data_IF_277250354314
#
_entry.id   IF_277250354314
#
_cell.length_a   1.000
_cell.length_b   1.000
_cell.length_c   1.000
_cell.angle_alpha   90.00
_cell.angle_beta   90.00
_cell.angle_gamma   90.00
#
_symmetry.space_group_name_H-M   'P 1'
#
loop_
_entity.id
_entity.type
_entity.pdbx_description
1 polymer ?
#
# COMPACT_ATOMS: atom_id res chain seq x y z
N UNK A 1 -4.62 -14.81 -6.02
CA UNK A 1 -3.47 -13.39 -5.70
C UNK A 1 -3.09 -13.18 -4.68
N UNK A 2 -1.47 -13.32 -4.75
CA UNK A 2 -1.01 -13.29 -2.83
C UNK A 2 -1.21 -11.61 -2.29
N UNK A 3 -1.31 -11.45 -1.38
CA UNK A 3 -1.22 -10.46 -0.53
C UNK A 3 0.10 -9.25 -1.19
N UNK A 4 -0.39 -8.46 -1.55
CA UNK A 4 0.32 -7.15 -1.65
C UNK A 4 1.47 -6.83 -0.30
N UNK A 5 2.65 -6.57 -1.18
CA UNK A 5 3.83 -6.58 0.40
C UNK A 5 4.15 -4.95 -0.02
N UNK A 6 4.37 -4.21 0.99
CA UNK A 6 5.26 -2.79 0.93
C UNK A 6 6.70 -2.91 1.59
N UNK A 7 8.00 -2.22 0.50
CA UNK A 7 9.39 -2.77 1.18
C UNK A 7 9.69 -1.28 1.38
N UNK A 8 8.85 -0.50 2.00
CA UNK A 8 9.66 1.14 2.04
C UNK A 8 10.81 1.13 3.49
N UNK A 9 10.90 0.38 4.41
CA UNK A 9 11.29 0.20 5.34
C UNK A 9 13.12 -1.25 5.14
N UNK A 10 13.43 -1.18 3.69
CA UNK A 10 13.96 -2.61 3.20
C UNK A 10 13.32 -3.86 3.26
N UNK A 11 12.70 -3.90 3.74
CA UNK A 11 12.16 -5.71 4.60
C UNK A 11 10.70 -5.21 3.70
N UNK A 12 10.14 -6.45 3.52
CA UNK A 12 8.90 -7.05 2.71
C UNK A 12 7.73 -6.87 4.20
N UNK A 13 6.83 -6.33 4.17
CA UNK A 13 5.88 -5.95 5.15
C UNK A 13 4.34 -6.52 4.21
N UNK A 14 4.06 -7.49 5.10
CA UNK A 14 2.72 -7.76 4.20
C UNK A 14 1.27 -6.32 4.57
N UNK A 15 0.48 -5.75 2.98
CA UNK A 15 0.17 -5.37 3.81
C UNK A 15 -1.81 -5.49 4.11
N UNK A 16 -2.52 -4.73 5.00
CA UNK A 16 -3.72 -5.39 5.41
C UNK A 16 -4.53 -4.55 4.23
N UNK A 17 -5.80 -5.61 4.52
CA UNK A 17 -6.89 -5.25 3.46
C UNK A 17 -8.17 -4.11 4.64
N UNK A 18 -8.86 -3.36 3.35
CA UNK A 18 -8.95 -1.38 3.77
C UNK A 18 -9.88 -1.36 2.80
N UNK A 19 -11.56 -1.07 3.32
CA UNK A 19 -12.53 -0.82 2.56
C UNK A 19 -12.82 -1.68 1.64
N UNK A 20 -13.33 -1.64 1.17
CA UNK A 20 -14.45 -2.29 -0.14
C UNK A 20 -13.05 -2.89 -1.13
N UNK A 21 -12.40 -3.85 -1.26
CA UNK A 21 -11.39 -4.00 -1.67
C UNK A 21 -10.02 -3.47 -1.61
N UNK A 22 -9.65 -2.48 -1.12
CA UNK A 22 -8.67 -2.05 -0.88
C UNK A 22 -7.22 -2.76 -0.09
N UNK A 23 -6.18 -1.95 -0.25
CA UNK A 23 -5.08 -2.26 0.88
C UNK A 23 -4.45 -1.02 1.50
N UNK A 24 -4.08 -1.27 2.66
CA UNK A 24 -2.88 -0.41 3.16
C UNK A 24 -2.15 -1.08 3.54
N UNK A 25 -0.98 0.02 3.51
CA UNK A 25 0.60 -0.41 4.58
C UNK A 25 0.86 -0.21 6.10
N UNK A 26 1.34 -1.10 5.71
CA UNK A 26 1.85 -1.92 7.46
C UNK A 26 3.26 -1.46 7.48
N UNK A 27 3.64 -0.69 7.00
CA UNK A 27 5.39 0.20 7.02
C UNK A 27 5.53 1.12 7.10
N UNK A 28 4.57 1.94 6.21
CA UNK A 28 4.75 3.44 5.85
C UNK A 28 3.19 4.28 5.56
N UNK A 29 3.51 5.69 6.28
CA UNK A 29 3.02 6.66 5.97
C UNK A 29 3.08 7.69 4.97
N UNK A 30 2.76 8.87 4.49
CA UNK A 30 3.14 9.62 3.32
C UNK A 30 4.57 10.59 4.04
N UNK A 31 4.74 10.60 5.06
CA UNK A 31 6.32 11.32 5.86
C UNK A 31 6.99 9.99 6.35
N UNK A 32 6.40 8.82 6.81
CA UNK A 32 7.18 7.96 8.00
C UNK A 32 7.27 6.74 7.18
N UNK A 33 8.43 6.09 7.47
CA UNK A 33 8.85 4.48 6.96
C UNK A 33 9.51 3.21 8.31
N UNK A 34 8.33 2.98 9.09
CA UNK A 34 8.90 2.19 9.98
C UNK A 34 7.68 1.10 10.05
N UNK A 35 8.48 -0.13 10.70
CA UNK A 35 7.49 -1.22 10.78
C UNK A 35 7.53 -1.79 12.45
N UNK A 36 6.97 -1.80 13.44
CA UNK A 36 5.58 -1.45 12.92
C UNK A 36 4.97 0.30 12.90
N UNK A 37 4.14 0.54 12.48
CA UNK A 37 3.98 2.00 12.15
C UNK A 37 3.24 2.23 13.91
N UNK A 38 4.02 3.38 14.47
CA UNK A 38 3.37 4.42 15.89
C UNK A 38 2.50 4.05 16.28
N UNK A 39 2.27 4.09 17.66
CA UNK A 39 1.24 4.29 18.34
C UNK A 39 0.17 5.59 18.27
N UNK A 40 -1.07 5.41 18.02
CA UNK A 40 -1.77 6.81 17.58
C UNK A 40 -1.76 7.57 19.63
N UNK A 41 -1.47 8.53 19.70
CA UNK A 41 -1.21 9.29 20.84
C UNK A 41 -2.49 9.76 21.42
N UNK A 42 -3.19 9.15 20.57
CA UNK A 42 -5.17 10.15 21.67
C UNK A 42 -5.83 8.55 21.16
N UNK A 43 -5.56 7.30 20.74
CA UNK A 43 -5.94 5.89 20.71
C UNK A 43 -5.12 5.10 20.93
N UNK A 44 -5.45 4.78 22.75
CA UNK A 44 -4.39 3.35 23.38
C UNK A 44 -5.15 2.40 22.48
N UNK A 45 -4.31 1.83 21.94
CA UNK A 45 -4.38 0.25 20.83
C UNK A 45 -4.10 0.26 19.63
N UNK A 46 -4.46 2.25 19.61
CA UNK A 46 -4.75 2.04 17.85
C UNK A 46 -2.96 2.38 17.04
N UNK A 47 -2.92 2.09 16.21
CA UNK A 47 -1.40 2.13 15.34
C UNK A 47 -1.75 3.24 14.19
N UNK A 48 -1.04 4.56 14.34
CA UNK A 48 -1.25 5.45 12.88
C UNK A 48 -1.64 4.37 11.61
N UNK A 49 -2.77 4.99 10.93
CA UNK A 49 -2.72 4.10 9.60
C UNK A 49 -1.73 4.68 8.21
N UNK A 50 -1.62 3.38 7.87
CA UNK A 50 -0.47 3.87 6.64
C UNK A 50 -1.05 4.39 5.59
N UNK A 51 -0.18 4.36 4.04
CA UNK A 51 -0.72 4.82 2.66
C UNK A 51 -1.86 3.76 2.18
N UNK A 52 -2.79 4.44 1.61
CA UNK A 52 -4.06 3.46 1.11
C UNK A 52 -4.21 3.34 0.18
N UNK A 53 -4.56 2.41 -0.74
CA UNK A 53 -4.91 2.48 -2.04
C UNK A 53 -6.65 1.67 -1.99
N UNK A 54 -7.28 2.41 -3.05
CA UNK A 54 -9.02 1.27 -3.64
C UNK A 54 -8.55 0.54 -4.08
N UNK A 55 -9.92 -0.13 -3.54
CA UNK A 55 -10.04 -1.30 -4.92
C UNK A 55 -9.94 -1.60 -5.97
N UNK A 56 -10.59 -0.63 -6.28
CA UNK A 56 -10.64 -0.08 -8.33
C UNK A 56 -9.50 0.48 -8.52
N UNK A 57 -8.33 1.23 -7.89
CA UNK A 57 -7.08 1.40 -8.23
C UNK A 57 -6.16 0.20 -7.98
N UNK A 58 -6.23 -0.45 -7.23
CA UNK A 58 -5.78 -1.51 -6.98
C UNK A 58 -6.08 -2.60 -8.42
N UNK A 59 -7.33 -2.84 -8.72
CA UNK A 59 -7.37 -3.53 -10.19
C UNK A 59 -6.72 -3.09 -11.08
N UNK A 60 -6.93 -1.58 -10.95
CA UNK A 60 -6.62 -0.96 -12.55
C UNK A 60 -4.54 -1.19 -12.23
N UNK A 61 -4.51 -1.30 -11.43
CA UNK A 61 -3.27 -1.45 -11.22
C UNK A 61 -2.91 -3.16 -11.74
N UNK A 62 -3.58 -3.85 -11.09
CA UNK A 62 -3.10 -4.75 -11.69
C UNK A 62 -3.02 -5.34 -13.42
N UNK A 63 -4.06 -5.13 -13.60
CA UNK A 63 -4.33 -4.72 -15.13
C UNK A 63 -3.02 -4.31 -15.72
N UNK A 64 -2.96 -3.31 -15.49
CA UNK A 64 -1.72 -2.58 -16.16
C UNK A 64 -0.63 -3.17 -16.04
N UNK A 65 -0.43 -4.18 -14.47
CA UNK A 65 1.28 -5.08 -14.15
C UNK A 65 1.19 -5.77 -15.20
N UNK A 66 -0.25 -6.46 -15.61
CA UNK A 66 -0.15 -7.89 -15.80
C UNK A 66 -0.11 -7.54 -18.10
N UNK A 67 -0.75 -6.17 -18.38
CA UNK A 67 -0.23 -6.03 -19.81
C UNK A 67 1.20 -5.54 -19.94
N UNK A 68 1.90 -5.42 -19.02
CA UNK A 68 3.27 -5.01 -18.77
C UNK A 68 4.00 -5.96 -18.89
N UNK A 69 3.74 -7.57 -18.48
CA UNK A 69 4.02 -9.27 -18.72
C UNK A 69 4.13 -9.35 -16.86
N UNK A 70 4.21 -8.82 -15.79
CA UNK A 70 4.30 -8.91 -14.88
C UNK A 70 3.85 -10.06 -14.07
N UNK A 71 4.28 -11.08 -13.64
CA UNK A 71 3.89 -12.50 -12.99
C UNK A 71 2.88 -11.80 -11.54
N UNK A 72 1.82 -12.03 -11.93
CA UNK A 72 0.83 -12.03 -10.35
C UNK A 72 0.71 -13.19 -9.68
N UNK A 73 0.94 -13.93 -9.95
CA UNK A 73 1.27 -15.46 -8.61
C UNK A 73 2.50 -14.50 -7.74
N UNK A 74 3.29 -13.85 -7.55
CA UNK A 74 3.80 -13.32 -6.62
C UNK A 74 3.22 -11.89 -6.21
N UNK A 75 3.13 -11.64 -4.65
CA UNK A 75 3.35 -10.61 -4.36
C UNK A 75 3.77 -9.31 -4.66
N UNK A 76 2.78 -8.47 -5.38
CA UNK A 76 2.82 -6.72 -5.93
C UNK A 76 3.34 -5.66 -4.56
N UNK A 77 4.90 -5.47 -4.77
CA UNK A 77 5.30 -4.42 -3.89
C UNK A 77 4.40 -3.49 -4.68
N UNK A 78 3.82 -2.67 -3.57
CA UNK A 78 3.14 -1.42 -3.45
C UNK A 78 3.97 -0.19 -2.75
N UNK A 79 5.31 -0.23 -2.67
CA UNK A 79 6.08 1.13 -2.51
C UNK A 79 6.02 2.29 -3.20
N UNK A 80 6.39 1.65 -4.48
CA UNK A 80 5.91 3.12 -5.79
C UNK A 80 4.57 3.42 -6.23
N UNK A 81 3.60 2.69 -5.93
CA UNK A 81 2.35 2.47 -6.18
C UNK A 81 1.48 2.87 -5.52
N UNK A 82 1.76 3.62 -3.93
CA UNK A 82 0.92 3.90 -3.20
C UNK A 82 0.42 5.58 -3.65
N UNK A 83 -0.57 6.04 -3.21
CA UNK A 83 -0.91 7.50 -3.78
C UNK A 83 0.03 8.36 -2.70
N UNK A 84 0.47 9.23 -3.41
CA UNK A 84 1.49 10.30 -2.83
C UNK A 84 0.76 11.08 -1.49
N UNK A 85 -0.47 11.34 -2.45
CA UNK A 85 -1.34 12.45 -1.56
C UNK A 85 -2.75 11.43 -1.34
N UNK A 86 -3.57 12.26 -0.23
CA UNK A 86 -4.99 11.30 0.05
C UNK A 86 -6.26 11.52 -0.82
N UNK A 87 -5.41 11.60 -2.19
CA UNK A 87 -6.28 11.76 -3.55
C UNK A 87 -6.38 10.80 -4.27
N UNK A 88 -7.45 10.02 -4.27
CA UNK A 88 -8.07 9.18 -5.19
C UNK A 88 -7.68 9.47 -6.82
N UNK A 89 -6.50 10.38 -6.91
CA UNK A 89 -6.49 11.01 -8.60
C UNK A 89 -4.29 10.31 -8.68
N UNK A 90 -4.58 9.66 -9.40
CA UNK A 90 -3.33 9.57 -10.72
C UNK A 90 -2.63 11.11 -10.64
N UNK A 91 -1.50 10.73 -9.66
CA UNK A 91 -0.24 11.35 -10.00
C UNK A 91 1.14 10.14 -10.15
N UNK A 92 1.21 10.21 -11.43
CA UNK A 92 2.15 9.06 -11.97
C UNK A 92 3.22 9.75 -11.36
N UNK A 93 4.06 9.40 -10.89
CA UNK A 93 5.80 10.13 -10.28
C UNK A 93 6.42 9.39 -11.48
N UNK A 94 6.63 10.25 -12.44
CA UNK A 94 7.77 10.25 -13.35
C UNK A 94 9.33 10.14 -12.57
#
# INVERSE_FOLDING_TARGET
MPVPVCTCTGSAHQCYKWGNGGWQSSCCTTTLSQHPLPQMPNKKHSRVGGRKMSGNVFSRLLSRLAAEGYDLSFPVDLKDYWARHGTNRYITIK
#
